data_IF_886648702070
#
_entry.id   IF_886648702070
#
_cell.length_a   1.000
_cell.length_b   1.000
_cell.length_c   1.000
_cell.angle_alpha   90.00
_cell.angle_beta   90.00
_cell.angle_gamma   90.00
#
_symmetry.space_group_name_H-M   'P 1'
#
loop_
_entity.id
_entity.type
_entity.pdbx_description
1 polymer ?
#
# COMPACT_ATOMS: atom_id res chain seq x y z
N UNK A 1 -13.94 11.34 11.35
CA UNK A 1 -15.10 10.18 11.11
C UNK A 1 -16.05 11.07 10.24
N UNK A 2 -16.73 10.13 8.99
CA UNK A 2 -17.31 10.33 8.13
C UNK A 2 -19.00 9.96 8.59
N UNK A 3 -19.86 11.64 8.60
CA UNK A 3 -20.87 11.61 9.02
C UNK A 3 -21.69 10.79 8.05
N UNK A 4 -22.05 9.77 7.83
CA UNK A 4 -23.38 8.66 7.17
C UNK A 4 -24.63 9.00 7.48
N UNK A 5 -25.35 9.89 6.78
CA UNK A 5 -26.36 9.89 6.35
C UNK A 5 -26.98 8.80 5.89
N UNK A 6 -27.68 8.37 6.29
CA UNK A 6 -29.11 6.83 6.11
C UNK A 6 -30.10 7.64 5.51
N UNK A 7 -30.73 7.38 4.41
CA UNK A 7 -31.44 7.89 3.79
C UNK A 7 -33.08 7.43 4.70
N UNK A 8 -34.17 8.51 4.95
CA UNK A 8 -35.17 8.10 5.65
C UNK A 8 -35.65 6.80 5.11
N UNK A 9 -36.15 6.33 3.86
CA UNK A 9 -36.97 5.44 3.53
C UNK A 9 -36.19 4.01 3.33
N UNK A 10 -34.91 3.72 3.45
CA UNK A 10 -34.22 2.79 3.90
C UNK A 10 -34.60 1.61 5.14
N UNK A 11 -35.15 2.11 6.02
CA UNK A 11 -35.44 1.23 7.09
C UNK A 11 -36.78 0.95 6.46
N UNK A 12 -37.57 1.56 5.84
CA UNK A 12 -39.11 1.39 5.71
C UNK A 12 -39.42 -0.01 4.16
N UNK A 13 -37.91 0.37 3.59
CA UNK A 13 -37.65 -0.60 2.33
C UNK A 13 -37.56 -1.51 2.67
N UNK A 14 -36.40 -2.00 3.84
CA UNK A 14 -35.93 -2.95 4.37
C UNK A 14 -37.45 -3.99 5.10
N UNK A 15 -37.56 -2.81 6.18
CA UNK A 15 -38.88 -4.45 6.65
C UNK A 15 -39.45 -4.89 5.98
N UNK A 16 -40.08 -3.80 4.91
CA UNK A 16 -41.26 -4.81 3.83
C UNK A 16 -40.47 -5.42 3.37
N UNK A 17 -39.56 -5.56 2.75
CA UNK A 17 -38.77 -7.25 1.96
C UNK A 17 -38.73 -7.93 3.50
N UNK A 18 -38.12 -7.70 4.87
CA UNK A 18 -38.57 -8.99 5.67
C UNK A 18 -39.16 -9.40 5.62
N UNK A 19 -40.90 -8.69 5.79
CA UNK A 19 -41.89 -9.38 5.90
C UNK A 19 -42.61 -10.06 4.67
N UNK A 20 -42.32 -9.46 3.53
CA UNK A 20 -42.10 -10.49 1.65
C UNK A 20 -41.24 -11.84 2.44
N UNK A 21 -40.08 -11.97 2.56
CA UNK A 21 -39.53 -13.30 2.67
C UNK A 21 -40.31 -14.16 3.86
N UNK A 22 -40.42 -13.48 5.44
CA UNK A 22 -41.58 -14.38 6.42
C UNK A 22 -42.20 -14.63 5.77
N UNK A 23 -43.14 -14.11 5.12
CA UNK A 23 -44.76 -14.28 3.94
C UNK A 23 -44.50 -15.61 3.16
N UNK A 24 -43.94 -15.43 2.31
CA UNK A 24 -43.42 -16.35 1.29
C UNK A 24 -42.55 -17.52 1.41
N UNK A 25 -41.37 -17.21 2.24
CA UNK A 25 -40.55 -18.44 3.27
C UNK A 25 -39.64 -19.07 1.66
N UNK A 26 -39.08 -18.10 0.70
CA UNK A 26 -38.42 -18.32 -0.73
C UNK A 26 -37.44 -19.76 -0.18
N UNK A 27 -36.89 -20.63 -1.02
CA UNK A 27 -35.92 -21.47 -0.76
C UNK A 27 -34.70 -20.63 -1.24
N UNK A 28 -34.43 -19.65 -1.73
CA UNK A 28 -33.66 -18.62 -2.41
C UNK A 28 -34.06 -17.04 -2.12
N UNK A 29 -33.56 -17.00 -1.25
CA UNK A 29 -33.57 -15.09 -0.53
C UNK A 29 -32.69 -14.36 -1.84
N UNK A 30 -32.19 -14.20 -2.38
CA UNK A 30 -30.91 -13.57 -3.41
C UNK A 30 -32.43 -13.34 -4.57
N UNK A 31 -32.60 -14.73 -4.93
CA UNK A 31 -33.37 -14.75 -6.38
C UNK A 31 -34.58 -13.64 -6.07
N UNK A 32 -35.72 -14.04 -4.38
CA UNK A 32 -36.77 -13.31 -4.03
C UNK A 32 -36.21 -11.83 -3.78
N UNK A 33 -35.06 -12.19 -3.43
CA UNK A 33 -35.08 -10.13 -3.45
C UNK A 33 -34.64 -9.26 -4.54
N UNK A 34 -34.54 -10.30 -6.09
CA UNK A 34 -33.95 -9.31 -7.45
C UNK A 34 -35.42 -9.51 -7.79
N UNK A 35 -36.41 -10.27 -7.60
CA UNK A 35 -38.02 -10.08 -7.94
C UNK A 35 -38.20 -9.03 -7.19
N UNK A 36 -38.51 -8.82 -5.54
CA UNK A 36 -39.00 -7.94 -5.27
C UNK A 36 -38.65 -6.85 -5.48
N UNK A 37 -37.69 -6.43 -5.28
CA UNK A 37 -36.97 -5.02 -5.43
C UNK A 37 -37.04 -4.73 -7.30
N UNK A 38 -36.97 -5.39 -8.14
CA UNK A 38 -37.44 -5.18 -9.78
C UNK A 38 -38.94 -4.93 -9.83
N UNK A 39 -39.86 -5.74 -8.98
CA UNK A 39 -41.37 -5.37 -8.80
C UNK A 39 -42.05 -3.89 -8.10
N UNK A 40 -40.75 -4.01 -7.08
CA UNK A 40 -41.03 -2.53 -6.32
C UNK A 40 -40.40 -1.24 -7.40
N UNK A 41 -39.34 -1.37 -7.76
CA UNK A 41 -39.12 -0.55 -8.97
C UNK A 41 -39.65 -0.02 -10.10
N UNK A 42 -40.53 -1.09 -10.39
CA UNK A 42 -42.21 -1.01 -11.29
C UNK A 42 -43.37 0.10 -10.64
N UNK A 43 -43.15 -0.57 -9.26
CA UNK A 43 -44.49 0.08 -9.06
C UNK A 43 -44.45 1.33 -8.66
N UNK A 44 -42.95 2.14 -8.41
CA UNK A 44 -42.22 3.34 -8.10
C UNK A 44 -42.68 4.26 -9.57
N UNK A 45 -42.18 3.92 -10.28
CA UNK A 45 -42.25 4.24 -12.25
C UNK A 45 -43.45 4.48 -12.29
N UNK A 46 -43.82 3.55 -12.00
CA UNK A 46 -45.70 3.45 -12.78
C UNK A 46 -46.60 4.80 -11.79
N UNK A 47 -46.11 5.13 -10.33
CA UNK A 47 -46.49 6.04 -9.63
C UNK A 47 -46.36 7.48 -10.18
N UNK A 48 -44.94 7.69 -10.37
CA UNK A 48 -44.06 8.70 -11.05
C UNK A 48 -45.11 9.09 -12.43
N UNK A 49 -45.08 7.96 -13.39
CA UNK A 49 -45.99 8.51 -14.32
C UNK A 49 -47.24 8.80 -14.51
N UNK A 50 -48.00 8.19 -13.64
CA UNK A 50 -49.54 8.62 -13.12
C UNK A 50 -49.54 10.57 -12.22
N UNK A 51 -48.52 10.67 -11.35
CA UNK A 51 -48.35 11.85 -10.87
C UNK A 51 -47.80 12.95 -12.23
N UNK A 52 -47.25 12.84 -13.39
CA UNK A 52 -46.99 13.55 -14.29
C UNK A 52 -48.28 13.53 -15.14
N UNK A 53 -48.89 12.91 -15.68
CA UNK A 53 -50.21 12.99 -16.13
C UNK A 53 -52.11 13.38 -16.20
N UNK A 54 -51.71 14.07 -14.48
CA UNK A 54 -52.91 14.69 -14.09
C UNK A 54 -53.09 16.43 -14.22
N UNK A 55 -52.40 16.92 -14.80
CA UNK A 55 -52.58 18.69 -15.07
C UNK A 55 -52.38 18.40 -16.58
N UNK A 56 -53.60 19.07 -16.62
CA UNK A 56 -54.10 19.67 -18.09
C UNK A 56 -55.50 20.42 -18.02
N UNK A 57 -56.03 21.51 -17.90
CA UNK A 57 -56.47 22.58 -18.19
C UNK A 57 -57.88 21.87 -19.01
N UNK A 58 -58.57 21.88 -18.79
CA UNK A 58 -60.24 22.05 -19.37
C UNK A 58 -60.95 23.62 -19.28
N UNK A 59 -61.21 24.13 -20.63
CA UNK A 59 -61.85 25.01 -20.41
C UNK A 59 -63.20 25.22 -21.07
N UNK A 60 -64.13 26.38 -20.30
CA UNK A 60 -65.62 26.67 -20.49
C UNK A 60 -66.61 25.76 -19.99
N UNK A 61 -67.68 25.90 -19.74
CA UNK A 61 -68.37 27.09 -19.81
C UNK A 61 -69.48 27.06 -18.46
N UNK A 62 -69.26 28.35 -18.02
CA UNK A 62 -70.99 29.32 -17.53
C UNK A 62 -71.92 28.45 -16.31
N UNK A 63 -72.16 29.43 -15.33
CA UNK A 63 -73.61 29.72 -14.48
C UNK A 63 -73.20 28.94 -13.41
N UNK A 64 -73.56 29.15 -11.81
CA UNK A 64 -74.25 30.20 -11.76
C UNK A 64 -73.76 30.60 -9.86
N UNK A 65 -73.85 31.55 -9.63
CA UNK A 65 -73.65 32.24 -8.39
C UNK A 65 -74.60 32.20 -7.28
N UNK A 66 -73.76 31.90 -5.88
CA UNK A 66 -74.98 32.92 -4.99
C UNK A 66 -73.76 32.58 -3.96
N UNK A 67 -74.29 34.00 -3.01
CA UNK A 67 -73.41 34.41 -1.75
C UNK A 67 -73.66 33.65 -0.43
N UNK A 68 -72.93 34.04 0.47
CA UNK A 68 -72.62 35.55 1.22
C UNK A 68 -72.05 35.72 2.98
N UNK A 69 -71.00 36.04 2.93
CA UNK A 69 -70.52 36.49 3.92
C UNK A 69 -70.48 35.22 5.26
N UNK A 70 -69.35 35.34 6.48
CA UNK A 70 -69.28 36.60 7.18
C UNK A 70 -67.83 36.23 8.04
N UNK A 71 -66.90 36.67 8.48
CA UNK A 71 -66.06 37.63 9.07
C UNK A 71 -65.52 36.74 10.17
N UNK A 72 -64.22 36.68 10.82
CA UNK A 72 -63.20 36.24 12.09
C UNK A 72 -64.00 37.11 13.42
N UNK A 73 -63.74 36.95 14.21
CA UNK A 73 -62.28 37.37 15.08
C UNK A 73 -61.49 36.10 16.18
N UNK A 74 -60.64 36.50 16.59
CA UNK A 74 -59.44 36.14 17.76
C UNK A 74 -59.99 35.80 19.00
N UNK A 75 -59.20 35.14 19.38
CA UNK A 75 -58.41 35.27 20.97
C UNK A 75 -58.26 33.62 21.50
N UNK A 76 -57.07 33.22 22.26
CA UNK A 76 -56.29 33.77 22.97
C UNK A 76 -55.85 32.93 24.22
N UNK A 77 -54.45 32.95 25.33
CA UNK A 77 -54.00 32.59 27.08
C UNK A 77 -54.60 30.98 26.63
N UNK A 78 -53.94 31.01 27.86
CA UNK A 78 -53.10 30.02 28.54
C UNK A 78 -52.56 29.31 29.52
N UNK A 79 -51.97 28.97 30.09
CA UNK A 79 -51.64 28.11 31.19
C UNK A 79 -52.46 26.94 32.13
N UNK A 80 -51.93 25.46 32.22
CA UNK A 80 -50.98 25.30 33.33
C UNK A 80 -51.54 24.08 33.71
N UNK A 81 -51.10 22.59 34.78
CA UNK A 81 -49.91 22.71 35.72
C UNK A 81 -49.35 21.53 35.74
N UNK A 82 -48.42 21.14 36.71
CA UNK A 82 -48.23 20.09 37.48
C UNK A 82 -48.80 18.79 37.53
N UNK A 83 -47.98 17.63 37.44
CA UNK A 83 -47.45 16.91 39.40
C UNK A 83 -46.43 16.20 39.22
N UNK A 84 -45.85 16.10 40.37
CA UNK A 84 -44.61 15.05 40.74
C UNK A 84 -44.69 13.69 41.08
N UNK A 85 -43.77 12.68 40.67
CA UNK A 85 -42.93 12.34 41.64
C UNK A 85 -42.02 11.60 41.16
N UNK A 86 -40.85 11.01 42.25
CA UNK A 86 -39.34 10.24 41.98
C UNK A 86 -39.58 8.85 42.54
N UNK A 87 -39.14 7.62 42.10
CA UNK A 87 -38.34 6.90 43.02
C UNK A 87 -36.98 6.08 42.31
N UNK A 88 -35.90 5.77 42.44
CA UNK A 88 -35.16 5.12 43.58
C UNK A 88 -35.05 3.66 42.71
N UNK A 89 -33.57 3.07 42.35
CA UNK A 89 -32.54 1.95 42.67
C UNK A 89 -32.92 0.67 42.39
N UNK A 90 -31.22 0.36 41.93
CA UNK A 90 -31.19 -1.46 42.05
C UNK A 90 -31.65 -2.01 40.84
N UNK A 91 -30.79 -3.12 40.22
CA UNK A 91 -29.79 -4.33 40.42
C UNK A 91 -29.53 -4.89 39.55
N UNK A 92 -28.59 -5.37 38.75
CA UNK A 92 -27.52 -6.13 38.73
C UNK A 92 -27.70 -7.75 38.63
N UNK A 93 -27.17 -8.05 38.14
CA UNK A 93 -26.56 -9.83 37.27
C UNK A 93 -27.05 -10.28 36.30
N UNK A 94 -25.77 -10.99 35.61
CA UNK A 94 -26.19 -12.50 35.01
C UNK A 94 -27.21 -12.75 34.19
N UNK A 95 -26.62 -13.49 33.20
CA UNK A 95 -25.49 -14.99 33.35
C UNK A 95 -24.74 -15.25 32.37
N UNK A 96 -23.69 -15.54 32.38
CA UNK A 96 -22.89 -16.19 31.30
C UNK A 96 -22.84 -17.89 32.04
N UNK A 97 -22.52 -18.24 30.25
CA UNK A 97 -22.11 -20.03 30.33
C UNK A 97 -21.85 -20.43 28.69
N UNK A 98 -20.49 -19.70 28.70
CA UNK A 98 -19.34 -21.18 29.17
C UNK A 98 -19.43 -22.23 28.06
N UNK A 99 -17.97 -22.85 27.39
CA UNK A 99 -17.67 -23.98 27.89
C UNK A 99 -15.86 -23.82 27.33
N UNK A 100 -15.01 -24.67 28.06
CA UNK A 100 -13.83 -24.05 28.09
C UNK A 100 -13.16 -25.44 28.64
N UNK A 101 -11.72 -25.19 28.21
CA UNK A 101 -10.86 -26.79 28.91
C UNK A 101 -11.05 -27.78 28.26
N UNK A 102 -10.09 -28.77 28.54
CA UNK A 102 -8.75 -29.60 29.49
C UNK A 102 -7.68 -28.76 28.92
N UNK A 103 -7.00 -28.58 29.84
CA UNK A 103 -4.86 -28.90 29.61
C UNK A 103 -4.84 -28.67 31.11
N UNK A 104 -4.25 -29.85 31.33
CA UNK A 104 -2.88 -30.03 32.72
C UNK A 104 -1.66 -31.00 32.45
N UNK A 105 -0.51 -31.01 32.65
CA UNK A 105 0.08 -30.69 33.68
C UNK A 105 0.03 -31.75 34.45
N UNK A 106 1.36 -32.50 35.44
CA UNK A 106 2.70 -33.09 35.33
C UNK A 106 3.05 -33.83 35.40
N UNK A 107 4.48 -34.60 35.52
CA UNK A 107 5.72 -34.24 34.93
C UNK A 107 7.27 -35.08 35.48
N UNK A 108 8.28 -34.99 35.06
CA UNK A 108 9.69 -35.78 35.17
C UNK A 108 9.65 -37.18 35.24
N UNK A 109 10.86 -37.95 34.75
CA UNK A 109 12.43 -37.54 35.24
C UNK A 109 12.87 -38.07 34.23
N UNK A 110 14.31 -38.80 34.89
CA UNK A 110 15.34 -38.30 33.77
C UNK A 110 16.07 -39.20 33.39
N UNK A 111 17.36 -39.31 31.89
CA UNK A 111 18.36 -39.61 31.90
C UNK A 111 19.00 -40.22 30.18
N UNK A 112 19.91 -40.15 29.94
CA UNK A 112 21.23 -40.71 29.35
C UNK A 112 21.28 -41.01 27.62
N UNK A 113 22.21 -40.71 26.59
CA UNK A 113 22.74 -41.59 25.98
C UNK A 113 22.17 -41.54 24.18
N UNK A 114 22.91 -41.66 23.76
CA UNK A 114 23.88 -41.51 22.96
C UNK A 114 24.52 -41.36 21.45
N UNK A 115 24.65 -40.08 20.58
CA UNK A 115 25.55 -40.39 19.26
C UNK A 115 25.30 -41.21 18.34
N UNK A 116 25.98 -40.53 17.13
CA UNK A 116 26.28 -41.12 15.65
C UNK A 116 25.51 -40.24 14.64
N UNK A 117 25.53 -39.42 14.19
CA UNK A 117 25.92 -39.39 12.30
C UNK A 117 25.58 -40.40 11.47
N UNK A 118 24.91 -39.68 10.40
CA UNK A 118 25.75 -40.12 9.20
C UNK A 118 24.33 -40.05 8.17
N UNK A 119 24.44 -39.42 7.35
CA UNK A 119 24.11 -39.54 5.19
C UNK A 119 24.83 -41.45 5.36
N UNK A 120 23.90 -41.68 4.38
CA UNK A 120 24.00 -41.63 3.06
C UNK A 120 22.56 -41.73 1.74
N UNK A 121 22.45 -41.27 0.41
CA UNK A 121 22.65 -41.50 -0.44
C UNK A 121 22.33 -43.17 -0.97
N UNK A 122 21.72 -44.16 -1.35
CA UNK A 122 22.35 -44.59 -3.02
C UNK A 122 20.59 -45.46 -3.35
N UNK A 123 21.18 -45.75 -4.92
CA UNK A 123 20.20 -46.46 -6.05
C UNK A 123 19.63 -47.66 -5.86
N UNK A 124 19.26 -47.78 -6.91
CA UNK A 124 19.33 -49.01 -7.94
C UNK A 124 18.99 -50.35 -7.53
N UNK A 125 17.32 -50.99 -8.14
CA UNK A 125 16.87 -51.48 -9.07
C UNK A 125 17.49 -53.17 -9.30
N UNK A 126 16.21 -53.37 -8.86
CA UNK A 126 15.64 -55.12 -9.83
C UNK A 126 14.41 -55.44 -9.68
N UNK A 127 13.44 -55.90 -10.09
CA UNK A 127 13.72 -56.93 -11.32
C UNK A 127 12.92 -58.08 -10.37
N UNK A 128 12.37 -59.13 -10.54
CA UNK A 128 11.03 -59.39 -11.47
C UNK A 128 9.85 -60.22 -10.78
N UNK A 129 8.50 -60.21 -11.54
CA UNK A 129 7.49 -61.58 -11.45
C UNK A 129 7.09 -62.18 -9.91
N UNK A 130 6.04 -62.56 -10.02
CA UNK A 130 5.11 -63.68 -10.99
C UNK A 130 3.74 -63.81 -10.86
N UNK A 131 2.77 -63.96 -11.86
CA UNK A 131 1.40 -64.25 -11.57
C UNK A 131 0.32 -64.37 -11.19
N UNK A 132 -0.63 -64.40 -12.21
CA UNK A 132 -1.47 -65.14 -12.95
C UNK A 132 -3.16 -64.54 -11.71
N UNK A 133 -4.63 -64.62 -12.17
CA UNK A 133 -5.03 -64.97 -13.32
C UNK A 133 -6.49 -64.16 -13.99
N UNK A 134 -6.65 -64.00 -14.77
CA UNK A 134 -7.72 -63.69 -15.46
C UNK A 134 -9.25 -62.92 -14.94
N UNK A 135 -10.24 -62.40 -15.66
CA UNK A 135 -10.69 -62.64 -17.47
C UNK A 135 -11.94 -61.84 -17.61
N UNK A 136 -12.08 -62.06 -18.65
CA UNK A 136 -12.40 -61.07 -19.95
C UNK A 136 -12.85 -59.59 -19.91
N UNK A 137 -13.71 -58.74 -20.91
CA UNK A 137 -13.33 -59.35 -22.37
C UNK A 137 -13.22 -58.29 -23.65
N UNK A 138 -12.41 -58.53 -24.22
CA UNK A 138 -12.66 -57.64 -26.16
C UNK A 138 -12.94 -56.14 -26.06
N UNK A 139 -11.49 -55.59 -26.94
CA UNK A 139 -11.47 -55.63 -28.30
C UNK A 139 -12.57 -54.74 -29.56
N UNK A 140 -12.06 -54.06 -30.16
CA UNK A 140 -10.48 -53.69 -30.62
C UNK A 140 -10.31 -52.38 -30.56
N UNK A 141 -9.28 -51.33 -31.10
CA UNK A 141 -8.61 -51.42 -31.88
C UNK A 141 -7.71 -50.17 -32.05
N UNK A 142 -6.36 -50.52 -32.58
CA UNK A 142 -5.33 -49.59 -32.19
C UNK A 142 -4.78 -49.25 -33.43
N UNK A 143 -5.48 -48.27 -34.27
CA UNK A 143 -5.15 -47.56 -35.66
C UNK A 143 -4.10 -46.04 -35.23
N UNK A 144 -2.64 -46.40 -35.54
CA UNK A 144 -1.98 -45.62 -35.24
C UNK A 144 -2.35 -44.58 -36.89
N UNK A 145 -2.60 -42.89 -36.60
CA UNK A 145 -3.11 -42.48 -38.47
C UNK A 145 -2.22 -41.05 -37.70
N UNK A 146 -0.87 -41.16 -38.47
CA UNK A 146 0.13 -39.46 -38.90
C UNK A 146 -1.10 -38.86 -39.30
N UNK A 147 -1.55 -38.13 -39.33
CA UNK A 147 -2.48 -37.07 -40.04
C UNK A 147 -2.65 -35.55 -39.06
N UNK A 148 -2.11 -35.20 -39.85
CA UNK A 148 -1.85 -33.35 -39.60
C UNK A 148 -3.51 -32.85 -39.32
N UNK A 149 -3.96 -32.06 -38.40
CA UNK A 149 -4.77 -31.21 -38.44
C UNK A 149 -4.23 -30.38 -36.59
N UNK A 150 -3.30 -29.32 -37.42
CA UNK A 150 -2.63 -28.27 -36.22
C UNK A 150 -3.26 -26.97 -36.63
N UNK A 151 -4.75 -27.63 -37.23
CA UNK A 151 -5.60 -26.37 -36.94
C UNK A 151 -6.72 -25.75 -36.81
N UNK A 152 -7.60 -26.57 -36.61
CA UNK A 152 -8.92 -26.78 -35.64
C UNK A 152 -8.38 -26.12 -33.84
N UNK A 153 -7.25 -25.61 -33.31
CA UNK A 153 -6.92 -25.27 -31.90
C UNK A 153 -6.78 -23.86 -32.19
N UNK A 154 -7.01 -23.01 -32.99
CA UNK A 154 -6.80 -21.35 -32.78
C UNK A 154 -7.78 -21.15 -32.89
N UNK A 155 -9.19 -21.46 -32.93
CA UNK A 155 -10.47 -20.78 -32.47
C UNK A 155 -10.80 -20.98 -30.96
N UNK A 156 -10.10 -21.87 -30.55
CA UNK A 156 -10.25 -22.48 -28.91
C UNK A 156 -9.57 -21.99 -28.54
N UNK A 157 -8.41 -21.79 -28.48
CA UNK A 157 -7.43 -20.83 -27.76
C UNK A 157 -7.74 -19.40 -28.23
N UNK A 158 -8.09 -18.80 -28.89
CA UNK A 158 -8.63 -17.51 -28.91
C UNK A 158 -10.18 -17.48 -28.30
N UNK A 159 -11.03 -18.46 -27.64
CA UNK A 159 -12.37 -18.43 -27.33
C UNK A 159 -11.81 -18.27 -25.57
N UNK A 160 -10.82 -19.38 -25.19
CA UNK A 160 -10.04 -19.58 -24.00
C UNK A 160 -9.57 -18.07 -23.48
N UNK A 161 -8.40 -17.45 -24.26
CA UNK A 161 -8.33 -16.27 -23.76
C UNK A 161 -8.86 -15.03 -23.80
N UNK A 162 -9.98 -15.20 -24.70
CA UNK A 162 -11.33 -13.91 -24.60
C UNK A 162 -11.66 -14.33 -23.00
N UNK A 163 -11.94 -15.58 -23.21
CA UNK A 163 -12.88 -15.89 -21.45
C UNK A 163 -11.94 -15.62 -20.53
N UNK A 164 -10.76 -15.32 -20.33
CA UNK A 164 -9.76 -14.84 -19.39
C UNK A 164 -9.12 -13.64 -19.52
N UNK A 165 -9.59 -12.51 -20.32
CA UNK A 165 -8.67 -11.42 -20.76
C UNK A 165 -8.81 -10.28 -19.69
N UNK A 166 -9.49 -10.90 -18.56
CA UNK A 166 -9.59 -9.74 -17.15
C UNK A 166 -9.12 -10.50 -15.79
N UNK A 167 -8.26 -11.78 -15.97
CA UNK A 167 -8.10 -12.51 -15.28
C UNK A 167 -6.14 -11.55 -14.59
N UNK A 168 -5.95 -10.85 -13.83
CA UNK A 168 -5.13 -10.55 -13.01
C UNK A 168 -3.92 -11.62 -13.36
N UNK A 169 -2.72 -11.08 -13.61
CA UNK A 169 -1.74 -12.39 -13.73
C UNK A 169 -0.64 -11.72 -12.71
N UNK A 170 -0.12 -12.47 -12.26
CA UNK A 170 1.37 -12.54 -11.40
C UNK A 170 2.22 -11.88 -11.50
N UNK A 171 3.24 -10.56 -11.11
CA UNK A 171 4.55 -9.91 -11.48
C UNK A 171 5.30 -10.38 -10.54
N UNK A 172 6.58 -11.12 -10.92
CA UNK A 172 7.87 -11.15 -10.10
C UNK A 172 9.01 -10.95 -10.76
N UNK A 173 10.08 -10.37 -9.67
CA UNK A 173 11.34 -9.73 -10.15
C UNK A 173 12.63 -10.77 -9.64
N UNK A 174 13.49 -10.49 -10.10
CA UNK A 174 14.94 -11.27 -9.45
C UNK A 174 15.00 -11.13 -8.44
N UNK A 175 15.29 -11.75 -7.58
CA UNK A 175 15.54 -12.80 -6.34
C UNK A 175 16.96 -11.56 -5.92
N UNK A 176 16.94 -11.12 -5.17
CA UNK A 176 18.29 -10.52 -4.32
C UNK A 176 18.57 -9.99 -3.26
N UNK A 177 19.53 -10.86 -2.74
CA UNK A 177 19.95 -10.67 -0.83
C UNK A 177 20.78 -9.71 -1.00
N UNK A 178 20.42 -8.33 -0.22
CA UNK A 178 21.41 -7.26 0.40
C UNK A 178 22.37 -8.04 1.79
N UNK A 179 22.48 -8.98 1.95
CA UNK A 179 23.44 -9.32 3.07
C UNK A 179 24.41 -10.29 2.25
N UNK A 180 24.38 -11.16 1.19
CA UNK A 180 25.16 -11.87 0.64
C UNK A 180 25.82 -11.25 -0.61
N UNK A 181 25.07 -9.76 -0.65
CA UNK A 181 26.16 -9.05 -1.24
C UNK A 181 27.24 -8.38 -0.71
N UNK A 182 28.26 -9.11 -1.25
CA UNK A 182 29.75 -8.46 0.02
C UNK A 182 30.18 -7.07 -1.07
N UNK A 183 30.62 -6.45 -0.17
CA UNK A 183 31.52 -4.90 -0.82
C UNK A 183 32.49 -5.29 -1.45
N UNK A 184 33.43 -6.83 -1.40
CA UNK A 184 34.06 -6.77 -1.87
C UNK A 184 34.30 -7.40 -3.71
N UNK A 185 32.87 -7.47 -3.89
CA UNK A 185 32.81 -8.23 -5.10
C UNK A 185 31.65 -7.82 -5.91
N UNK A 186 30.78 -6.99 -5.23
CA UNK A 186 29.94 -6.02 -6.22
C UNK A 186 31.22 -5.25 -7.24
N UNK A 187 30.59 -5.35 -8.17
CA UNK A 187 30.86 -4.45 -9.32
C UNK A 187 31.36 -3.06 -9.02
N UNK A 188 32.45 -2.83 -9.26
CA UNK A 188 32.89 -0.84 -8.79
C UNK A 188 31.49 -0.13 -8.99
N UNK A 189 31.10 0.47 -8.23
CA UNK A 189 30.25 1.52 -8.71
C UNK A 189 30.28 2.33 -9.80
N UNK A 190 29.28 1.58 -10.93
CA UNK A 190 29.62 1.80 -12.17
C UNK A 190 29.63 3.54 -12.84
N UNK A 191 30.39 3.90 -11.88
CA UNK A 191 30.68 5.47 -12.17
C UNK A 191 30.83 6.06 -13.66
N UNK A 192 29.47 6.39 -14.63
CA UNK A 192 29.74 7.11 -15.96
C UNK A 192 29.80 7.97 -15.85
N UNK A 193 30.71 9.26 -16.20
CA UNK A 193 31.04 10.13 -15.94
C UNK A 193 30.39 11.39 -16.57
N UNK A 194 29.86 12.44 -15.57
CA UNK A 194 28.59 12.96 -16.37
C UNK A 194 28.94 14.79 -16.20
N UNK A 195 28.83 15.46 -17.30
CA UNK A 195 28.68 17.10 -16.78
C UNK A 195 27.38 17.62 -15.70
N UNK A 196 27.92 18.44 -14.98
CA UNK A 196 26.85 18.97 -13.72
C UNK A 196 25.43 19.20 -14.86
N UNK A 197 25.51 19.73 -16.11
CA UNK A 197 24.66 19.92 -16.94
C UNK A 197 23.52 19.07 -17.42
N UNK A 198 24.22 17.75 -18.06
CA UNK A 198 23.87 16.46 -18.25
C UNK A 198 22.77 15.83 -16.91
N UNK A 199 23.90 15.95 -15.67
CA UNK A 199 23.50 15.53 -14.46
C UNK A 199 21.83 16.65 -14.18
N UNK A 200 21.90 17.34 -14.11
CA UNK A 200 20.48 18.04 -13.55
C UNK A 200 19.53 17.97 -14.56
N UNK A 201 19.42 17.85 -16.49
CA UNK A 201 18.66 18.04 -17.13
C UNK A 201 18.39 16.25 -16.47
N UNK A 202 18.94 15.24 -16.51
CA UNK A 202 18.56 14.04 -15.54
C UNK A 202 17.74 14.19 -14.61
N UNK A 203 17.86 14.75 -13.38
CA UNK A 203 17.37 14.89 -12.24
C UNK A 203 15.80 15.67 -12.48
N UNK A 204 15.94 16.35 -13.56
CA UNK A 204 14.53 17.04 -14.29
C UNK A 204 13.88 15.83 -14.45
N UNK A 205 14.38 15.32 -15.79
CA UNK A 205 13.79 14.41 -16.67
C UNK A 205 13.15 13.21 -15.52
N UNK A 206 13.49 13.27 -14.73
CA UNK A 206 13.12 11.97 -13.78
C UNK A 206 12.73 12.37 -12.26
N UNK A 207 12.47 13.42 -12.05
CA UNK A 207 11.71 14.23 -10.68
C UNK A 207 9.97 13.65 -10.73
N UNK A 208 9.69 13.63 -11.70
CA UNK A 208 7.90 12.95 -12.27
C UNK A 208 7.80 11.94 -11.98
N UNK A 209 9.32 10.89 -12.21
CA UNK A 209 8.84 9.38 -11.90
C UNK A 209 8.90 9.15 -10.64
N UNK A 210 7.79 7.91 -10.32
CA UNK A 210 7.37 7.72 -9.19
C UNK A 210 8.82 6.74 -8.61
N UNK A 211 9.42 5.70 -9.45
CA UNK A 211 10.29 5.30 -8.30
C UNK A 211 11.27 6.63 -8.17
N UNK A 212 11.67 7.67 -8.61
CA UNK A 212 13.09 8.26 -8.32
C UNK A 212 12.19 9.02 -7.57
N UNK A 213 10.69 9.90 -6.76
CA UNK A 213 10.51 10.57 -6.07
C UNK A 213 10.42 10.27 -4.70
N UNK A 214 10.52 8.77 -4.79
CA UNK A 214 10.66 8.42 -3.64
C UNK A 214 12.46 8.03 -2.75
N UNK A 215 13.07 8.45 -3.75
CA UNK A 215 14.70 8.37 -3.46
C UNK A 215 15.29 9.83 -2.71
N UNK A 216 16.28 9.14 -1.94
CA UNK A 216 17.21 10.74 -1.32
C UNK A 216 18.04 11.10 -2.07
N UNK A 217 18.24 12.09 -2.14
CA UNK A 217 19.14 13.04 -3.36
C UNK A 217 20.46 12.20 -3.51
N UNK A 218 21.15 11.66 -2.22
CA UNK A 218 22.13 10.57 -2.26
C UNK A 218 21.83 9.44 -3.33
N UNK A 219 21.01 9.00 -3.11
CA UNK A 219 20.52 7.67 -3.94
C UNK A 219 20.69 8.11 -5.51
N UNK A 220 19.60 9.37 -6.00
CA UNK A 220 19.62 9.94 -6.87
C UNK A 220 20.93 9.98 -7.50
N UNK A 221 21.32 10.61 -6.99
CA UNK A 221 22.93 10.74 -6.98
C UNK A 221 23.79 9.29 -7.59
N UNK A 222 23.44 8.32 -7.05
CA UNK A 222 24.15 7.11 -7.24
C UNK A 222 23.78 6.40 -8.24
N UNK A 223 22.31 6.30 -8.53
CA UNK A 223 21.63 5.88 -9.25
C UNK A 223 22.12 6.59 -10.68
N UNK A 224 21.93 8.05 -10.89
CA UNK A 224 21.93 8.84 -12.01
C UNK A 224 23.58 8.49 -12.50
N UNK A 225 24.50 8.49 -11.12
CA UNK A 225 25.95 7.70 -11.98
C UNK A 225 25.70 6.08 -12.35
N UNK A 226 25.14 5.61 -12.23
CA UNK A 226 25.18 4.34 -12.73
C UNK A 226 24.87 4.28 -14.03
N UNK A 227 24.46 5.27 -14.74
CA UNK A 227 23.44 4.86 -15.77
C UNK A 227 24.53 5.00 -17.28
N UNK A 228 24.56 4.89 -17.99
CA UNK A 228 25.71 4.57 -19.57
C UNK A 228 25.00 4.96 -20.42
N UNK A 229 26.09 6.01 -21.13
CA UNK A 229 24.87 6.45 -22.22
C UNK A 229 25.13 5.27 -23.71
N UNK A 230 23.77 6.06 -23.93
CA UNK A 230 23.29 4.84 -25.74
C UNK A 230 23.18 6.34 -26.23
N UNK A 231 23.96 6.28 -27.21
CA UNK A 231 23.88 7.52 -28.87
C UNK A 231 22.84 6.19 -29.88
N UNK A 232 22.02 7.31 -30.48
CA UNK A 232 21.04 6.31 -31.14
C UNK A 232 21.00 7.15 -32.68
N UNK A 233 20.65 6.53 -33.55
CA UNK A 233 20.68 6.90 -34.90
C UNK A 233 18.71 6.88 -35.53
N UNK A 234 18.76 7.97 -36.30
CA UNK A 234 17.62 8.10 -37.33
C UNK A 234 17.10 6.83 -37.63
N UNK A 235 15.94 6.61 -37.78
CA UNK A 235 15.34 4.97 -37.46
C UNK A 235 15.82 4.02 -37.58
N UNK A 236 16.39 4.32 -36.06
CA UNK A 236 16.52 2.82 -34.75
C UNK A 236 15.80 2.75 -33.81
N UNK A 237 15.06 1.18 -33.80
CA UNK A 237 14.46 0.77 -32.60
C UNK A 237 15.11 1.02 -31.39
N UNK A 238 14.92 1.78 -30.33
CA UNK A 238 15.31 1.91 -28.81
C UNK A 238 14.82 0.60 -28.40
N UNK A 239 13.04 0.30 -28.41
CA UNK A 239 12.51 -0.91 -27.47
C UNK A 239 11.40 -1.04 -28.96
N UNK A 240 11.11 -2.66 -28.97
CA UNK A 240 10.10 -2.83 -29.64
C UNK A 240 9.25 -3.35 -29.11
N UNK A 241 7.56 -3.46 -28.91
CA UNK A 241 6.39 -4.07 -28.65
C UNK A 241 6.57 -5.33 -28.19
N UNK A 242 6.12 -5.95 -27.24
CA UNK A 242 6.55 -7.33 -26.88
C UNK A 242 7.51 -8.04 -26.22
N UNK A 243 8.50 -6.99 -26.37
CA UNK A 243 9.69 -7.90 -26.24
C UNK A 243 10.05 -7.61 -24.47
N UNK A 244 10.78 -8.47 -24.18
CA UNK A 244 11.48 -8.38 -22.47
C UNK A 244 11.92 -7.04 -22.12
N UNK A 245 11.37 -6.63 -21.16
CA UNK A 245 12.22 -5.30 -20.59
C UNK A 245 13.22 -5.39 -19.17
N UNK A 246 14.04 -5.31 -19.75
CA UNK A 246 15.25 -5.11 -18.74
C UNK A 246 15.59 -3.64 -18.58
N UNK A 247 15.39 -2.49 -19.33
CA UNK A 247 16.00 -1.54 -19.31
C UNK A 247 15.26 -0.13 -18.87
N UNK A 248 14.81 1.03 -18.53
CA UNK A 248 14.55 2.53 -18.81
C UNK A 248 16.20 3.41 -19.12
N UNK A 249 15.09 4.36 -20.02
CA UNK A 249 15.45 4.86 -20.74
C UNK A 249 15.40 6.42 -20.72
N UNK A 250 16.35 7.25 -20.52
CA UNK A 250 16.14 8.97 -20.09
C UNK A 250 16.64 9.59 -21.93
N UNK A 251 16.04 10.62 -22.04
CA UNK A 251 16.59 11.58 -23.28
C UNK A 251 17.66 12.47 -22.79
N UNK A 252 18.26 12.47 -23.26
CA UNK A 252 19.03 13.36 -23.21
C UNK A 252 19.12 15.05 -24.21
N UNK A 253 18.83 14.45 -25.49
CA UNK A 253 18.75 14.63 -27.41
C UNK A 253 18.27 14.09 -27.98
N UNK A 254 17.15 14.54 -28.90
CA UNK A 254 16.70 14.05 -29.45
C UNK A 254 15.09 14.06 -29.69
N UNK A 255 14.43 13.46 -30.64
CA UNK A 255 12.88 13.28 -30.98
C UNK A 255 12.51 11.89 -31.20
N UNK A 256 11.64 11.17 -30.35
CA UNK A 256 11.69 9.79 -30.22
C UNK A 256 9.94 9.10 -30.25
N UNK A 257 9.70 8.58 -31.68
CA UNK A 257 8.10 8.55 -31.61
C UNK A 257 7.51 7.22 -31.27
N UNK A 258 6.73 7.24 -30.59
CA UNK A 258 5.57 6.46 -29.52
C UNK A 258 4.95 5.73 -30.44
N UNK A 259 4.67 4.20 -30.69
CA UNK A 259 4.07 3.03 -31.60
C UNK A 259 3.31 2.41 -30.97
N UNK A 260 2.15 2.15 -30.79
CA UNK A 260 1.25 0.72 -29.96
C UNK A 260 0.75 0.24 -31.24
N UNK A 261 0.94 -1.06 -31.39
CA UNK A 261 -0.18 -2.14 -32.42
C UNK A 261 -1.20 -2.39 -30.96
N UNK A 262 -2.91 -2.65 -31.52
CA UNK A 262 -3.78 -3.27 -30.93
C UNK A 262 -3.85 -4.88 -31.23
N UNK A 263 -3.15 -5.04 -32.32
CA UNK A 263 -3.25 -6.32 -33.23
C UNK A 263 -2.05 -7.41 -33.09
N UNK A 264 -2.14 -8.58 -32.45
CA UNK A 264 -0.93 -9.50 -31.97
C UNK A 264 -0.34 -9.89 -32.92
N UNK A 265 0.03 -9.49 -34.06
CA UNK A 265 0.61 -9.92 -34.96
C UNK A 265 1.70 -8.68 -35.01
N UNK A 266 1.76 -7.65 -34.44
CA UNK A 266 2.33 -6.20 -34.07
C UNK A 266 2.25 -6.06 -36.40
N UNK A 267 1.28 -6.13 -36.56
CA UNK A 267 1.48 -5.69 -38.34
C UNK A 267 0.87 -4.42 -37.96
N UNK A 268 -0.09 -4.04 -37.43
CA UNK A 268 -0.85 -2.78 -37.28
C UNK A 268 -0.24 -1.59 -36.26
N UNK A 269 0.76 -0.96 -36.23
CA UNK A 269 1.17 0.26 -35.02
C UNK A 269 0.93 1.22 -35.92
N UNK A 270 -0.07 2.43 -34.47
CA UNK A 270 -0.18 3.36 -34.33
C UNK A 270 0.81 4.71 -33.88
N UNK A 271 0.75 5.11 -34.23
CA UNK A 271 1.81 6.80 -33.59
C UNK A 271 0.91 7.43 -32.52
N UNK A 272 0.53 6.61 -31.19
CA UNK A 272 0.52 6.99 -30.13
C UNK A 272 0.65 8.77 -29.19
N UNK A 273 2.22 8.98 -29.86
CA UNK A 273 2.66 10.55 -29.38
C UNK A 273 3.89 10.60 -29.66
N UNK A 274 4.66 11.10 -29.17
CA UNK A 274 5.96 11.52 -29.48
C UNK A 274 7.02 12.51 -27.70
N UNK A 275 8.41 12.23 -28.10
CA UNK A 275 9.10 12.66 -26.84
C UNK A 275 10.19 13.54 -27.92
N UNK A 276 9.99 14.81 -27.57
CA UNK A 276 10.96 15.76 -28.09
C UNK A 276 11.87 16.60 -26.80
N UNK A 277 13.25 15.82 -27.12
CA UNK A 277 14.24 16.76 -26.54
C UNK A 277 14.37 16.31 -24.52
N UNK A 278 13.33 15.79 -24.08
CA UNK A 278 13.13 15.04 -22.75
C UNK A 278 12.18 14.11 -22.15
N UNK A 279 12.19 14.00 -21.16
CA UNK A 279 11.29 13.06 -21.01
C UNK A 279 11.87 11.14 -20.74
N UNK A 280 11.31 10.39 -20.02
CA UNK A 280 11.98 8.61 -19.96
C UNK A 280 10.90 8.44 -20.28
N UNK A 281 11.26 6.83 -20.53
CA UNK A 281 10.49 5.71 -21.01
C UNK A 281 10.90 4.37 -20.76
N UNK A 282 9.96 3.19 -20.23
CA UNK A 282 10.15 1.64 -19.81
C UNK A 282 10.31 1.83 -18.64
N UNK A 283 9.98 2.93 -17.39
CA UNK A 283 10.13 2.50 -16.20
C UNK A 283 9.71 1.41 -15.87
N UNK A 284 8.20 1.24 -15.68
CA UNK A 284 8.21 -0.70 -14.93
C UNK A 284 9.34 -1.70 -15.08
N UNK A 285 10.28 -1.84 -16.78
CA UNK A 285 11.36 -2.42 -16.58
C UNK A 285 12.05 -2.71 -15.26
N UNK A 286 12.32 -1.58 -14.57
CA UNK A 286 12.97 -1.45 -13.34
C UNK A 286 12.66 -2.31 -12.17
N UNK A 287 10.91 -2.74 -11.82
CA UNK A 287 10.56 -2.98 -10.91
C UNK A 287 10.19 -4.89 -11.05
N UNK A 288 10.19 -5.12 -12.24
CA UNK A 288 9.69 -6.76 -12.65
C UNK A 288 9.90 -6.52 -14.20
N UNK A 289 10.04 -8.02 -14.32
CA UNK A 289 9.68 -8.83 -16.17
C UNK A 289 8.41 -8.55 -16.05
N UNK A 290 8.35 -7.31 -17.40
CA UNK A 290 6.92 -7.07 -18.21
C UNK A 290 7.34 -6.94 -19.70
N UNK A 291 6.95 -7.90 -20.53
CA UNK A 291 6.41 -7.14 -22.46
C UNK A 291 6.25 -5.48 -22.22
N UNK A 292 7.17 -5.15 -23.61
CA UNK A 292 6.92 -3.35 -23.71
C UNK A 292 5.16 -3.36 -23.94
N UNK A 293 5.10 -2.26 -23.78
CA UNK A 293 3.96 -1.60 -24.25
C UNK A 293 3.80 -1.00 -25.38
N UNK A 294 5.02 -0.42 -25.73
CA UNK A 294 5.28 0.22 -26.70
C UNK A 294 6.62 0.29 -27.75
N UNK A 295 6.56 0.22 -28.84
CA UNK A 295 7.36 0.29 -29.45
C UNK A 295 8.10 1.92 -29.65
N UNK A 296 9.02 2.11 -29.43
CA UNK A 296 9.61 3.68 -29.70
C UNK A 296 10.97 3.28 -30.92
N UNK A 297 10.60 4.64 -31.52
CA UNK A 297 11.25 4.57 -32.42
C UNK A 297 12.46 6.01 -32.78
N UNK A 298 13.48 6.09 -32.98
CA UNK A 298 13.70 7.41 -33.48
C UNK A 298 13.97 8.29 -34.59
N UNK A 299 13.20 9.79 -34.55
CA UNK A 299 12.58 9.92 -35.71
C UNK A 299 14.45 11.13 -35.73
N UNK A 300 14.93 11.11 -35.24
CA UNK A 300 16.33 12.01 -35.43
C UNK A 300 17.66 11.10 -34.94
N UNK A 301 19.12 11.69 -35.25
CA UNK A 301 19.57 11.09 -34.14
C UNK A 301 19.91 11.68 -32.81
N UNK A 302 20.17 10.81 -31.71
CA UNK A 302 19.47 11.56 -30.60
C UNK A 302 20.87 10.70 -29.72
N UNK A 303 20.87 11.07 -28.53
CA UNK A 303 21.50 10.18 -27.07
C UNK A 303 20.80 10.25 -26.08
N UNK A 304 20.34 8.66 -25.61
CA UNK A 304 19.64 8.24 -24.48
C UNK A 304 20.59 7.68 -23.26
N UNK A 305 20.32 8.33 -22.04
CA UNK A 305 20.82 7.70 -21.11
C UNK A 305 20.00 6.40 -19.97
N UNK A 306 20.63 5.15 -19.85
CA UNK A 306 20.27 4.25 -19.93
C UNK A 306 20.44 3.60 -18.79
N UNK A 307 19.34 2.37 -17.78
CA UNK A 307 19.63 1.89 -16.75
C UNK A 307 19.21 0.25 -17.15
N UNK A 308 19.79 -0.70 -16.06
CA UNK A 308 19.24 -2.09 -16.43
C UNK A 308 18.27 -1.95 -15.22
N UNK A 309 17.45 -3.13 -14.88
CA UNK A 309 16.78 -2.80 -13.69
C UNK A 309 17.66 -3.93 -12.64
N UNK A 310 18.63 -5.17 -12.83
CA UNK A 310 19.46 -5.47 -11.95
C UNK A 310 20.03 -4.61 -10.91
N UNK A 311 21.18 -3.28 -11.97
CA UNK A 311 21.80 -2.60 -11.39
C UNK A 311 21.04 -1.15 -10.01
N UNK A 312 19.37 -0.80 -10.96
CA UNK A 312 18.93 -0.37 -10.40
C UNK A 312 18.27 -0.42 -8.78
N UNK A 313 17.70 -2.11 -9.03
CA UNK A 313 17.04 -2.56 -7.75
C UNK A 313 18.32 -3.15 -7.16
N UNK A 314 19.18 -3.58 -7.44
CA UNK A 314 20.65 -3.66 -6.09
C UNK A 314 21.14 -2.49 -5.72
N UNK A 315 21.19 -1.17 -6.43
CA UNK A 315 21.47 -0.19 -5.73
C UNK A 315 20.10 0.81 -4.91
N UNK A 316 19.00 0.26 -4.98
CA UNK A 316 17.93 0.61 -4.22
C UNK A 316 18.00 0.15 -3.12
N UNK A 317 17.79 -1.41 -3.17
CA UNK A 317 17.67 -2.32 -1.97
C UNK A 317 18.80 -2.66 -1.18
N UNK A 318 20.26 -2.54 -1.60
CA UNK A 318 21.41 -2.57 -0.86
C UNK A 318 21.12 -0.82 0.19
N UNK A 319 20.88 0.00 -0.63
CA UNK A 319 20.23 1.56 0.00
C UNK A 319 19.72 0.91 1.19
N UNK A 320 18.76 0.79 1.00
CA UNK A 320 17.59 0.68 1.80
C UNK A 320 17.82 -0.14 3.24
N UNK A 321 18.73 -1.36 2.88
CA UNK A 321 19.03 -1.96 4.10
C UNK A 321 19.98 -1.68 4.82
N UNK A 322 21.33 -0.77 3.88
CA UNK A 322 22.34 -0.34 4.86
C UNK A 322 21.95 0.90 5.64
N UNK A 323 20.66 1.83 5.88
CA UNK A 323 20.04 2.28 6.30
C UNK A 323 19.47 1.81 7.36
N UNK A 324 18.84 0.56 7.34
CA UNK A 324 18.05 -0.26 8.52
C UNK A 324 19.30 -0.74 9.15
N UNK A 325 20.45 -1.45 9.06
CA UNK A 325 21.67 -1.56 9.71
C UNK A 325 21.85 -0.77 10.53
N UNK A 326 21.98 0.50 9.59
CA UNK A 326 22.28 1.77 10.66
C UNK A 326 21.70 1.84 11.69
N UNK A 327 20.47 2.17 11.63
CA UNK A 327 19.16 2.26 12.18
C UNK A 327 18.97 1.13 13.46
N UNK A 328 19.15 0.20 13.32
CA UNK A 328 19.31 -0.77 13.91
C UNK A 328 20.38 -0.67 15.20
N UNK A 329 21.93 -0.38 14.40
CA UNK A 329 22.58 -0.01 15.69
C UNK A 329 22.61 1.04 16.46
N UNK A 330 22.13 1.93 15.92
CA UNK A 330 21.66 3.27 16.69
C UNK A 330 20.75 2.77 17.53
N UNK A 331 19.48 2.12 17.12
CA UNK A 331 18.60 1.52 18.09
C UNK A 331 18.85 0.86 19.28
N UNK A 332 20.27 -0.03 18.90
CA UNK A 332 20.94 -1.08 19.86
C UNK A 332 21.65 -0.26 21.14
N UNK A 333 22.27 0.88 20.36
CA UNK A 333 23.14 1.57 21.44
C UNK A 333 22.31 2.41 22.70
N UNK A 334 20.90 2.69 22.16
CA UNK A 334 20.09 3.73 22.91
C UNK A 334 19.60 2.69 24.31
N UNK A 335 20.16 2.99 25.38
CA UNK A 335 20.20 2.30 26.48
C UNK A 335 18.34 2.11 27.15
N UNK A 336 17.15 2.79 26.41
CA UNK A 336 15.83 2.98 26.36
C UNK A 336 15.57 1.81 25.86
N UNK A 337 16.05 1.64 24.71
CA UNK A 337 15.65 0.95 23.54
C UNK A 337 16.85 -1.03 23.76
N UNK A 338 17.17 -0.86 24.80
CA UNK A 338 17.93 -2.35 25.12
C UNK A 338 16.71 -3.89 25.34
N UNK A 339 15.62 -3.24 25.66
CA UNK A 339 14.83 -4.37 26.12
C UNK A 339 14.02 -4.72 24.78
N UNK A 340 13.76 -4.17 23.76
CA UNK A 340 13.39 -4.94 22.49
C UNK A 340 13.91 -6.16 21.70
N UNK A 341 13.38 -6.71 21.18
CA UNK A 341 13.46 -7.88 20.04
C UNK A 341 13.85 -7.37 19.23
N UNK A 342 14.94 -8.11 18.37
CA UNK A 342 15.42 -7.62 16.87
C UNK A 342 14.49 -7.19 15.94
N UNK A 343 13.89 -7.86 16.03
CA UNK A 343 12.08 -7.88 15.12
C UNK A 343 11.53 -6.38 15.87
N UNK A 344 11.24 -6.06 16.56
CA UNK A 344 10.38 -4.57 17.27
C UNK A 344 11.97 -3.95 16.79
N UNK A 345 13.20 -3.74 16.99
CA UNK A 345 14.21 -2.84 16.58
C UNK A 345 14.12 -2.54 15.10
N UNK A 346 13.75 -3.80 14.27
CA UNK A 346 13.85 -3.74 12.69
C UNK A 346 12.84 -2.77 12.38
N UNK A 347 11.56 -3.24 12.83
CA UNK A 347 10.13 -2.74 12.48
C UNK A 347 10.28 -0.81 13.24
N UNK A 348 10.78 -0.42 14.36
CA UNK A 348 11.20 0.72 14.79
C UNK A 348 12.24 1.31 13.34
N UNK A 349 13.11 0.66 13.33
CA UNK A 349 14.16 0.98 12.36
C UNK A 349 13.40 1.19 10.73
N UNK A 350 12.47 0.77 10.58
CA UNK A 350 11.72 1.29 9.29
C UNK A 350 10.70 2.57 9.27
N UNK A 351 10.45 2.85 10.45
CA UNK A 351 9.60 3.98 11.18
C UNK A 351 10.51 5.00 11.10
N UNK A 352 11.74 4.96 11.13
CA UNK A 352 12.51 6.43 11.59
C UNK A 352 12.72 7.33 10.39
N UNK A 353 13.15 8.43 10.37
CA UNK A 353 12.75 9.37 9.89
C UNK A 353 14.17 10.37 9.73
N UNK A 354 15.30 10.29 8.72
CA UNK A 354 16.36 11.32 9.07
C UNK A 354 15.97 12.63 8.83
N UNK A 355 16.26 13.51 9.83
CA UNK A 355 16.09 14.60 9.83
C UNK A 355 17.33 15.26 10.18
N UNK A 356 18.10 16.77 9.28
CA UNK A 356 19.50 16.92 9.85
C UNK A 356 18.98 18.81 10.16
N UNK A 357 19.40 19.27 10.44
CA UNK A 357 19.69 20.37 11.13
C UNK A 357 21.49 21.31 11.36
N UNK A 358 21.36 22.31 10.91
CA UNK A 358 22.16 23.74 10.91
C UNK A 358 22.81 24.21 12.43
N UNK A 359 24.07 24.29 13.06
CA UNK A 359 24.01 25.32 13.92
C UNK A 359 23.11 26.15 14.60
N UNK A 360 22.92 26.44 15.60
CA UNK A 360 21.94 27.12 15.93
C UNK A 360 20.22 27.62 15.82
N UNK A 361 20.01 26.39 14.81
CA UNK A 361 18.07 25.85 14.61
C UNK A 361 18.02 25.29 15.95
N UNK A 362 16.31 25.75 16.01
CA UNK A 362 15.56 24.90 16.39
C UNK A 362 14.75 23.83 16.28
N UNK A 363 15.13 22.33 16.81
CA UNK A 363 14.30 21.58 16.44
C UNK A 363 13.55 21.62 17.51
N UNK A 364 13.12 21.33 18.77
CA UNK A 364 12.09 21.87 19.15
C UNK A 364 11.63 23.35 20.02
N UNK A 365 10.85 23.56 20.50
CA UNK A 365 10.61 24.86 21.34
C UNK A 365 9.43 24.60 22.61
N UNK A 366 9.69 24.94 23.63
CA UNK A 366 9.18 24.87 24.80
C UNK A 366 7.42 25.64 24.79
N UNK A 367 6.70 25.12 24.86
CA UNK A 367 4.84 25.35 24.55
C UNK A 367 4.35 24.97 23.38
N UNK A 368 5.12 24.83 22.41
CA UNK A 368 4.46 24.25 21.03
C UNK A 368 3.74 22.39 21.73
N UNK A 369 3.42 21.43 20.56
CA UNK A 369 3.12 20.72 20.60
C UNK A 369 3.76 19.38 20.38
N UNK A 370 3.10 18.32 20.30
CA UNK A 370 3.86 16.74 20.73
C UNK A 370 4.37 15.75 19.82
N UNK A 371 4.12 16.47 18.31
CA UNK A 371 4.79 15.65 17.07
C UNK A 371 5.23 14.14 17.13
N UNK A 372 6.30 14.29 17.78
CA UNK A 372 7.78 13.29 17.55
C UNK A 372 8.40 13.25 18.27
N UNK A 373 9.29 12.12 18.65
CA UNK A 373 10.52 12.21 19.28
C UNK A 373 11.63 12.33 18.99
N UNK A 374 12.89 12.11 19.39
CA UNK A 374 14.16 12.36 18.52
C UNK A 374 15.48 11.66 19.42
N UNK A 375 16.09 10.94 18.18
CA UNK A 375 17.18 10.10 18.93
C UNK A 375 18.42 10.56 17.80
N UNK A 376 19.97 10.70 18.94
CA UNK A 376 20.81 11.63 18.37
C UNK A 376 21.73 10.78 17.57
N UNK A 377 22.09 10.95 16.10
CA UNK A 377 22.85 9.92 15.39
C UNK A 377 23.95 10.47 15.23
N UNK A 378 24.01 11.56 15.11
CA UNK A 378 25.47 12.68 14.88
C UNK A 378 25.37 13.98 15.30
N UNK A 379 26.09 14.54 16.18
CA UNK A 379 26.62 16.08 16.35
C UNK A 379 26.01 15.96 18.46
N UNK A 380 25.56 17.16 18.44
CA UNK A 380 25.11 17.67 20.02
C UNK A 380 24.05 18.35 20.14
N UNK A 381 23.50 18.53 20.84
CA UNK A 381 22.45 19.52 20.63
C UNK A 381 22.19 20.43 22.32
N UNK A 382 21.93 21.47 22.61
CA UNK A 382 21.58 22.29 23.76
C UNK A 382 20.28 22.52 24.60
N UNK A 383 19.73 21.97 25.35
CA UNK A 383 18.66 21.88 26.26
C UNK A 383 18.52 23.20 27.03
N UNK A 384 17.26 23.93 26.61
CA UNK A 384 16.94 25.15 27.42
C UNK A 384 15.77 24.79 28.02
N UNK A 385 15.18 25.18 29.95
CA UNK A 385 13.88 25.15 30.02
C UNK A 385 13.61 26.77 30.76
N UNK A 386 12.86 27.44 30.55
CA UNK A 386 12.13 28.46 30.62
C UNK A 386 13.56 29.20 30.59
N UNK A 387 14.20 29.28 29.12
CA UNK A 387 15.31 30.41 28.65
C UNK A 387 16.76 30.35 29.65
N UNK A 388 16.88 28.86 30.16
CA UNK A 388 17.86 28.80 31.11
C UNK A 388 18.32 27.51 30.47
N UNK A 389 19.92 27.77 30.16
CA UNK A 389 20.47 26.46 29.38
C UNK A 389 20.60 25.44 31.15
N UNK A 390 20.47 24.04 30.52
CA UNK A 390 20.00 22.92 31.61
C UNK A 390 21.27 21.97 31.23
N UNK A 391 21.31 21.22 30.25
CA UNK A 391 22.18 20.29 29.78
C UNK A 391 22.39 19.67 28.31
N UNK A 392 23.41 19.67 27.77
CA UNK A 392 24.09 19.45 26.79
C UNK A 392 23.61 17.76 26.51
N UNK A 393 22.97 17.39 25.10
CA UNK A 393 23.07 16.44 25.21
C UNK A 393 23.30 15.67 23.75
N UNK A 394 23.91 14.57 23.40
CA UNK A 394 24.68 13.66 22.33
C UNK A 394 24.38 13.00 22.05
N UNK A 395 25.39 12.33 20.94
CA UNK A 395 25.38 11.29 19.79
C UNK A 395 24.72 9.85 20.89
N UNK A 396 23.61 8.67 21.36
CA UNK A 396 23.21 8.05 21.30
C UNK A 396 21.87 8.94 23.08
N UNK A 397 21.97 10.03 23.00
CA UNK A 397 20.67 10.47 23.69
C UNK A 397 19.92 10.80 22.78
N UNK A 398 18.53 10.55 23.87
CA UNK A 398 17.26 10.72 23.05
C UNK A 398 16.33 12.23 23.51
N UNK A 399 15.56 12.54 22.80
CA UNK A 399 14.67 13.77 23.31
C UNK A 399 13.29 14.07 23.23
N UNK A 400 12.43 14.40 23.66
CA UNK A 400 10.68 14.83 23.18
C UNK A 400 10.03 13.57 23.37
N UNK A 401 10.65 12.70 24.45
CA UNK A 401 9.07 11.88 24.70
C UNK A 401 8.11 11.78 25.78
N UNK A 402 8.32 13.05 26.34
CA UNK A 402 7.51 13.55 27.49
C UNK A 402 6.19 13.97 26.93
N UNK A 403 6.21 14.78 25.56
CA UNK A 403 5.08 14.97 25.20
C UNK A 403 4.46 14.22 24.58
N UNK A 404 5.29 12.70 23.80
CA UNK A 404 3.89 11.69 23.85
C UNK A 404 3.53 10.44 24.86
N UNK A 405 4.54 10.79 25.89
CA UNK A 405 4.03 9.85 27.25
C UNK A 405 2.68 10.95 28.34
N UNK A 406 2.86 11.83 28.38
CA UNK A 406 1.77 13.01 28.88
C UNK A 406 0.81 13.22 28.12
N UNK A 407 1.22 13.48 26.54
CA UNK A 407 -0.13 14.29 25.67
C UNK A 407 0.01 15.82 26.15
N UNK A 408 1.10 16.60 26.51
CA UNK A 408 1.57 17.82 27.08
C UNK A 408 2.51 18.77 26.40
N UNK A 409 2.37 19.85 26.04
CA UNK A 409 3.12 20.84 25.47
C UNK A 409 4.55 20.58 25.77
N UNK A 410 5.46 20.86 24.66
CA UNK A 410 6.91 20.93 25.13
C UNK A 410 7.65 21.17 26.30
N UNK A 411 8.20 20.46 26.66
CA UNK A 411 8.61 20.78 28.31
C UNK A 411 9.89 21.81 28.05
N UNK A 412 10.60 21.47 27.28
CA UNK A 412 11.74 22.44 27.02
C UNK A 412 11.84 22.95 25.11
N UNK A 413 13.19 24.27 25.20
CA UNK A 413 13.12 24.26 23.83
C UNK A 413 15.03 23.35 23.90
N UNK A 414 15.08 22.91 22.07
CA UNK A 414 16.15 21.88 22.13
C UNK A 414 16.62 23.03 21.01
N UNK A 415 17.94 23.09 20.71
CA UNK A 415 19.10 23.87 20.16
C UNK A 415 20.16 22.87 19.44
N UNK A 416 20.02 23.21 17.97
CA UNK A 416 21.44 22.19 17.37
C UNK A 416 22.57 22.74 18.00
N UNK A 417 23.77 22.60 18.55
CA UNK A 417 24.77 23.14 18.96
C UNK A 417 26.12 22.54 18.58
N UNK A 418 25.76 21.83 17.18
CA UNK A 418 27.02 21.91 16.24
C UNK A 418 26.72 22.35 14.89
N UNK A 419 27.93 22.42 14.06
CA UNK A 419 27.79 22.84 12.88
C UNK A 419 26.73 22.19 11.66
N UNK A 420 26.76 20.80 12.29
CA UNK A 420 25.86 20.40 11.63
C UNK A 420 25.44 18.81 12.80
N UNK A 421 24.18 18.83 12.95
CA UNK A 421 23.63 17.85 13.63
C UNK A 421 22.53 16.43 12.78
N UNK A 422 22.44 15.10 13.35
CA UNK A 422 21.98 14.65 12.57
C UNK A 422 20.51 13.64 13.63
N UNK A 423 19.52 13.37 13.02
CA UNK A 423 18.49 13.00 14.26
C UNK A 423 17.86 12.06 13.56
N UNK A 424 17.28 10.98 13.90
CA UNK A 424 16.43 10.30 14.20
C UNK A 424 15.03 10.81 14.35
N UNK A 425 14.14 10.83 13.62
CA UNK A 425 12.49 10.92 14.16
C UNK A 425 11.65 10.12 13.98
N UNK A 426 10.45 9.94 15.22
CA UNK A 426 10.00 8.95 14.95
C UNK A 426 8.30 9.95 15.47
N UNK A 427 7.47 9.43 15.15
CA UNK A 427 5.87 10.12 14.97
C UNK A 427 5.00 9.23 16.17
N UNK A 428 4.80 10.33 16.63
CA UNK A 428 3.71 9.58 17.76
C UNK A 428 2.73 8.04 17.62
N UNK A 429 1.82 8.47 16.27
CA UNK A 429 1.03 7.17 15.89
C UNK A 429 1.85 5.75 15.84
N UNK A 430 3.54 5.91 15.35
CA UNK A 430 4.04 5.14 14.93
C UNK A 430 5.04 4.47 16.12
N UNK A 431 5.10 5.27 17.24
CA UNK A 431 5.08 5.12 18.37
C UNK A 431 4.45 4.19 19.10
N UNK A 432 3.39 4.36 19.10
CA UNK A 432 2.50 4.05 19.97
C UNK A 432 1.82 2.60 19.61
N UNK A 433 1.91 2.45 18.29
CA UNK A 433 1.73 0.84 17.27
C UNK A 433 2.67 0.29 17.69
N UNK A 434 4.01 0.62 17.44
CA UNK A 434 5.21 -0.02 18.01
C UNK A 434 5.77 -0.61 18.64
N UNK A 435 5.48 0.38 19.77
CA UNK A 435 6.47 0.22 21.08
C UNK A 435 5.58 0.32 22.38
N UNK A 436 4.43 0.50 22.47
CA UNK A 436 3.36 -0.07 23.24
C UNK A 436 4.44 -0.57 24.50
N UNK A 437 4.80 -1.92 24.57
CA UNK A 437 5.76 -1.99 25.49
C UNK A 437 6.43 -1.54 26.07
N UNK A 438 7.14 -0.61 25.28
CA UNK A 438 8.46 0.43 25.97
C UNK A 438 7.64 1.58 26.44
N UNK A 439 6.13 2.29 26.38
CA UNK A 439 5.65 3.43 27.03
C UNK A 439 6.12 3.10 28.49
N UNK A 440 5.58 2.12 29.29
CA UNK A 440 6.12 1.83 30.55
C UNK A 440 7.64 2.06 31.15
N UNK A 441 8.74 1.97 30.38
CA UNK A 441 9.81 2.02 30.15
C UNK A 441 10.28 2.86 30.50
N UNK A 442 9.70 4.09 29.20
CA UNK A 442 10.01 6.00 29.17
C UNK A 442 9.28 6.26 30.25
N UNK A 443 7.88 6.18 30.66
CA UNK A 443 7.86 6.64 32.24
C UNK A 443 8.50 6.52 33.04
N UNK A 444 8.68 4.98 33.47
CA UNK A 444 10.23 5.23 34.43
C UNK A 444 10.98 6.14 34.47
N UNK A 445 11.85 6.22 33.46
CA UNK A 445 12.65 7.00 33.11
C UNK A 445 12.50 8.43 33.26
N UNK A 446 11.38 8.93 32.55
CA UNK A 446 10.73 10.66 32.86
C UNK A 446 10.93 10.74 34.51
N UNK A 447 11.15 10.18 35.18
CA UNK A 447 11.34 10.17 36.48
C UNK A 447 12.28 10.93 36.87
N UNK A 448 13.54 10.64 36.12
CA UNK A 448 14.71 11.20 36.60
C UNK A 448 15.21 12.46 36.01
N UNK A 449 14.10 13.06 34.98
CA UNK A 449 14.16 14.56 34.35
C UNK A 449 13.43 16.03 34.84
N UNK A 450 12.48 14.50 35.98
CA UNK A 450 11.82 16.10 36.81
C UNK A 450 12.36 16.10 38.54
N UNK A 451 13.12 15.99 37.74
CA UNK A 451 14.41 16.75 39.61
C UNK A 451 15.67 17.47 39.51
#
# INVERSE_FOLDING_TARGET
MTHIEIPSELPSILRNFTLSVLRTRPRDIIDHAVEYFTQLQRQQKQQSEQLMTGNKPVTTASSSSFSSTSQQPQQQQTSDQNVISSENIATEENYNSAFEKDKSMTSIDTKNSENISNEPTLSTSTEEETDNENKTSEDDDEKDNSFDDFAADEELRRHYVKKNEFRRVSVAAERYNPEDDNDSDSEQSLVYPKTPEQRQRLKDAVCHNLLFRTLEAKQIDQVLDAMWEKTVRKGEVIIQQGDDGDHFYVIDNGVYDIYVSKEADFSKSIKVGEYNQTGSFGELALMYNQPRSATIIASTDGILWVMGRQTFRKLVLKHAFRKRQMYENVLRDLTILQSLTDYERSNVADALIPVEYNQDEIIIKQGDEGDRMFFIEDGECDIYMNDKFHKRINKGDYFGELALLNHEPRSATIIAASPKVKLASLEVESFERLLGPCMDLMQRNTSKYLK
#
